data_IF_553669936344
#
_entry.id   IF_553669936344
#
_cell.length_a   1.000
_cell.length_b   1.000
_cell.length_c   1.000
_cell.angle_alpha   90.00
_cell.angle_beta   90.00
_cell.angle_gamma   90.00
#
_symmetry.space_group_name_H-M   'P 1'
#
loop_
_entity.id
_entity.type
_entity.pdbx_description
1 polymer ?
#
# COMPACT_ATOMS: atom_id res chain seq x y z
N UNK A 1 14.05 44.27 -6.24
CA UNK A 1 13.09 42.80 -6.19
C UNK A 1 13.59 41.71 -6.24
N UNK A 2 13.47 40.88 -4.65
CA UNK A 2 13.82 39.69 -4.50
C UNK A 2 13.05 38.68 -4.91
N UNK A 3 12.92 37.93 -5.60
CA UNK A 3 11.73 37.24 -6.05
C UNK A 3 12.07 36.22 -5.22
N UNK A 4 11.21 35.79 -4.06
CA UNK A 4 10.77 35.13 -3.25
C UNK A 4 10.58 33.30 -3.98
N UNK A 5 11.45 32.29 -4.08
CA UNK A 5 10.95 31.10 -5.29
C UNK A 5 10.08 30.77 -4.28
N UNK A 6 8.75 30.41 -4.36
CA UNK A 6 8.07 29.61 -3.39
C UNK A 6 8.21 28.14 -3.14
N UNK A 7 9.01 28.13 -2.54
CA UNK A 7 9.66 26.55 -2.44
C UNK A 7 8.16 25.64 -1.83
N UNK A 8 8.47 24.34 -3.24
CA UNK A 8 7.30 23.17 -2.75
C UNK A 8 7.22 23.35 -0.98
N UNK A 9 6.21 22.91 -0.94
CA UNK A 9 5.69 22.32 0.34
C UNK A 9 6.30 20.68 0.66
N UNK A 10 6.92 20.79 1.93
CA UNK A 10 7.06 19.35 2.36
C UNK A 10 6.49 18.61 2.16
N UNK A 11 6.24 17.11 2.03
CA UNK A 11 5.29 15.95 1.84
C UNK A 11 4.59 15.74 3.07
N UNK A 12 4.69 16.19 3.73
CA UNK A 12 4.17 15.63 5.53
C UNK A 12 2.52 16.50 5.46
N UNK A 13 3.11 17.87 4.75
CA UNK A 13 1.78 18.94 4.59
C UNK A 13 0.79 18.70 3.56
N UNK A 14 0.33 16.98 3.27
CA UNK A 14 -0.95 16.45 2.78
C UNK A 14 -1.45 15.98 4.12
N UNK A 15 -0.39 16.06 5.50
CA UNK A 15 -1.80 15.61 6.15
C UNK A 15 -1.43 17.08 7.06
N UNK A 16 -1.76 18.19 6.57
CA UNK A 16 -1.71 19.48 7.43
C UNK A 16 -3.44 20.01 8.25
N UNK A 17 -3.45 20.51 8.81
CA UNK A 17 -4.86 21.34 9.39
C UNK A 17 -5.80 21.03 8.55
N UNK A 18 -6.05 21.43 7.97
CA UNK A 18 -7.37 21.59 6.28
C UNK A 18 -7.74 20.16 5.94
N UNK A 19 -6.40 19.14 6.07
CA UNK A 19 -6.46 17.95 5.65
C UNK A 19 -7.63 17.49 6.79
N UNK A 20 -7.01 17.42 7.95
CA UNK A 20 -7.67 16.87 9.12
C UNK A 20 -9.39 17.74 9.42
N UNK A 21 -9.38 18.84 8.96
CA UNK A 21 -10.77 19.23 8.55
C UNK A 21 -11.69 18.39 7.79
N UNK A 22 -10.91 18.46 6.22
CA UNK A 22 -11.34 17.22 5.32
C UNK A 22 -11.74 16.19 6.27
N UNK A 23 -11.02 15.14 6.57
CA UNK A 23 -11.52 14.25 7.51
C UNK A 23 -12.43 13.69 8.00
N UNK A 24 -12.53 15.05 9.23
CA UNK A 24 -13.54 15.21 10.02
C UNK A 24 -14.82 15.70 9.50
N UNK A 25 -15.03 16.51 8.52
CA UNK A 25 -16.27 16.39 8.13
C UNK A 25 -16.69 15.51 7.01
N UNK A 26 -15.71 14.96 6.45
CA UNK A 26 -16.19 13.32 5.47
C UNK A 26 -16.80 12.15 6.44
N UNK A 27 -15.94 12.29 7.73
CA UNK A 27 -16.78 10.91 8.98
C UNK A 27 -18.01 11.68 9.38
N UNK A 28 -18.07 13.12 9.74
CA UNK A 28 -19.42 13.10 10.06
C UNK A 28 -20.47 13.32 9.00
N UNK A 29 -20.16 13.53 7.67
CA UNK A 29 -20.85 13.14 6.50
C UNK A 29 -21.62 11.51 6.80
N UNK A 30 -20.70 10.79 7.20
CA UNK A 30 -21.16 9.37 6.88
C UNK A 30 -21.47 8.90 8.87
N UNK A 31 -20.92 9.47 9.97
CA UNK A 31 -21.57 8.98 10.81
C UNK A 31 -22.04 10.46 11.22
N UNK A 32 -23.28 10.99 11.60
CA UNK A 32 -23.53 12.51 12.19
C UNK A 32 -22.78 11.93 13.67
N UNK A 33 -22.87 11.58 14.63
CA UNK A 33 -22.50 11.29 16.01
C UNK A 33 -21.25 11.34 16.20
N UNK A 34 -20.54 11.39 15.02
CA UNK A 34 -18.87 11.44 15.15
C UNK A 34 -18.87 12.47 15.88
N UNK A 35 -17.40 12.38 16.77
CA UNK A 35 -16.80 13.07 18.08
C UNK A 35 -15.84 14.03 17.05
N UNK A 36 -16.44 15.20 16.02
CA UNK A 36 -15.59 16.04 15.33
C UNK A 36 -14.55 16.89 15.99
N UNK A 37 -14.89 17.19 16.82
CA UNK A 37 -14.04 18.31 17.80
C UNK A 37 -12.59 17.48 18.58
N UNK A 38 -13.17 16.29 19.07
CA UNK A 38 -12.04 15.16 19.65
C UNK A 38 -11.08 14.80 18.90
N UNK A 39 -11.83 14.62 17.46
CA UNK A 39 -10.58 14.17 16.43
C UNK A 39 -9.95 15.02 16.28
N UNK A 40 -10.52 16.24 15.91
CA UNK A 40 -9.35 17.45 15.16
C UNK A 40 -8.79 18.03 16.74
N UNK A 41 -8.90 17.62 17.58
CA UNK A 41 -8.15 18.01 18.92
C UNK A 41 -7.14 16.99 19.22
N UNK A 42 -6.84 15.71 18.89
CA UNK A 42 -6.22 14.96 19.32
C UNK A 42 -5.54 14.74 17.71
N UNK A 43 -6.03 14.78 16.84
CA UNK A 43 -4.93 14.98 15.44
C UNK A 43 -4.58 15.96 15.10
N UNK A 44 -4.80 17.04 15.45
CA UNK A 44 -3.90 18.47 15.68
C UNK A 44 -2.55 18.21 16.76
N UNK A 45 -2.73 17.80 17.78
CA UNK A 45 -1.72 18.00 18.94
C UNK A 45 -0.78 17.82 18.10
N UNK A 46 0.29 18.68 18.45
CA UNK A 46 1.90 18.46 17.99
C UNK A 46 2.04 18.30 16.35
N UNK A 47 1.46 18.55 15.69
CA UNK A 47 1.06 18.32 14.00
C UNK A 47 2.18 18.83 13.59
N UNK A 48 3.04 19.87 14.33
CA UNK A 48 3.87 20.61 13.28
C UNK A 48 5.13 19.24 13.43
N UNK A 49 5.47 19.06 14.80
CA UNK A 49 7.08 18.66 15.26
C UNK A 49 6.46 16.65 14.71
N UNK A 50 5.33 16.35 13.92
CA UNK A 50 5.34 15.22 13.34
C UNK A 50 6.09 14.90 11.89
N UNK A 51 6.49 13.98 11.74
CA UNK A 51 7.08 13.49 10.58
C UNK A 51 5.74 12.94 9.77
N UNK A 52 5.83 12.76 8.26
CA UNK A 52 4.39 12.50 7.43
C UNK A 52 4.28 11.10 7.96
N UNK A 53 4.77 9.98 8.07
CA UNK A 53 4.14 8.67 8.55
C UNK A 53 3.57 8.80 10.04
N UNK A 54 4.10 9.85 11.32
CA UNK A 54 3.39 9.34 12.25
C UNK A 54 2.42 10.61 11.86
N UNK A 55 2.06 11.50 11.08
CA UNK A 55 0.63 12.17 10.86
C UNK A 55 -0.42 11.12 10.79
N UNK A 56 -0.07 10.31 9.16
CA UNK A 56 -0.78 9.20 9.50
C UNK A 56 -1.20 8.41 10.20
N UNK A 57 -0.51 7.62 10.74
CA UNK A 57 -0.92 6.98 11.96
C UNK A 57 -1.31 7.67 13.39
N UNK A 58 -1.39 8.93 13.25
CA UNK A 58 -2.23 9.89 14.16
C UNK A 58 -3.60 10.14 13.84
N UNK A 59 -3.72 10.10 12.55
CA UNK A 59 -5.25 10.09 11.53
C UNK A 59 -5.86 8.80 12.42
N UNK A 60 -5.63 7.88 12.09
CA UNK A 60 -6.06 6.17 12.26
C UNK A 60 -6.18 5.91 13.96
N UNK A 61 -5.17 6.40 14.36
CA UNK A 61 -5.09 6.22 16.34
C UNK A 61 -6.37 7.26 17.05
N UNK A 62 -6.19 8.61 15.96
CA UNK A 62 -7.42 9.69 16.80
C UNK A 62 -8.92 9.05 16.61
N UNK A 63 -9.14 8.60 15.01
CA UNK A 63 -10.21 7.80 14.87
C UNK A 63 -10.18 7.01 15.52
N UNK A 64 -9.62 5.74 15.76
CA UNK A 64 -10.47 4.68 16.71
C UNK A 64 -10.43 5.19 17.92
N UNK A 65 -10.24 5.99 18.88
CA UNK A 65 -10.40 7.26 20.34
C UNK A 65 -11.71 7.64 20.30
N UNK A 66 -12.14 8.31 18.69
CA UNK A 66 -13.35 8.82 19.30
C UNK A 66 -14.75 7.97 18.18
N UNK A 67 -14.08 7.17 17.49
CA UNK A 67 -15.55 6.15 17.09
C UNK A 67 -15.91 5.36 18.29
N UNK A 68 -15.05 5.26 18.96
CA UNK A 68 -15.55 4.03 20.43
C UNK A 68 -16.44 2.86 19.69
N UNK A 69 -16.19 2.31 18.66
CA UNK A 69 -16.73 1.20 18.02
C UNK A 69 -16.17 -0.06 18.55
N UNK A 70 -16.58 -1.11 18.11
CA UNK A 70 -16.04 -2.26 17.43
C UNK A 70 -15.48 -2.57 16.66
N UNK A 71 -14.23 -3.44 16.22
CA UNK A 71 -13.33 -3.04 14.91
C UNK A 71 -14.07 -3.68 13.64
N UNK A 72 -15.48 -4.38 13.44
CA UNK A 72 -16.08 -4.03 12.20
C UNK A 72 -17.10 -3.02 12.00
N UNK A 73 -17.60 -2.73 13.18
CA UNK A 73 -18.46 -1.47 12.95
C UNK A 73 -17.81 -0.34 12.78
N UNK A 74 -16.59 0.32 13.41
CA UNK A 74 -15.23 0.90 12.73
C UNK A 74 -14.83 0.69 11.22
N UNK A 75 -14.31 -0.85 10.49
CA UNK A 75 -14.51 -1.11 9.59
C UNK A 75 -15.39 0.05 8.33
N UNK A 76 -16.62 -0.54 8.75
CA UNK A 76 -18.12 0.07 8.05
C UNK A 76 -18.48 1.23 7.33
N UNK A 77 -17.76 2.35 8.78
CA UNK A 77 -17.55 3.16 8.47
C UNK A 77 -16.36 3.91 7.81
N UNK A 78 -15.10 3.47 7.84
CA UNK A 78 -14.46 3.57 7.91
C UNK A 78 -13.94 3.45 5.58
N UNK A 79 -15.05 1.93 5.34
CA UNK A 79 -15.33 1.84 3.93
C UNK A 79 -16.39 2.93 3.73
N UNK A 80 -16.98 3.46 4.11
CA UNK A 80 -18.05 4.32 3.97
C UNK A 80 -17.18 6.20 3.71
N UNK A 81 -16.67 6.31 4.77
CA UNK A 81 -15.81 7.25 3.85
C UNK A 81 -14.16 7.38 2.93
N UNK A 82 -13.75 6.07 2.83
CA UNK A 82 -12.84 5.75 1.80
C UNK A 82 -13.38 6.83 0.37
N UNK A 83 -14.35 6.18 0.25
CA UNK A 83 -14.91 7.41 -1.68
C UNK A 83 -15.05 8.71 -1.40
N UNK A 84 -14.96 9.16 -0.08
CA UNK A 84 -15.18 10.69 -0.07
C UNK A 84 -13.66 11.43 0.35
N UNK A 85 -12.60 10.60 0.26
CA UNK A 85 -11.03 11.30 0.45
C UNK A 85 -10.63 11.62 -0.72
N UNK A 86 -10.36 13.12 -0.52
CA UNK A 86 -9.51 13.96 -2.11
C UNK A 86 -8.41 13.47 -2.26
N UNK A 87 -8.00 12.64 -2.10
CA UNK A 87 -6.33 12.47 -1.59
C UNK A 87 -6.07 10.50 -1.82
N UNK A 88 -5.43 10.18 -2.24
CA UNK A 88 -4.80 8.81 -2.85
C UNK A 88 -4.20 8.58 -1.56
N UNK A 89 -2.75 9.24 -1.36
CA UNK A 89 -1.79 8.85 -0.22
C UNK A 89 -2.85 9.51 1.18
N UNK A 90 -3.16 9.83 1.72
CA UNK A 90 -4.30 10.22 2.27
C UNK A 90 -4.96 9.10 2.97
N UNK A 91 -5.79 8.33 1.81
CA UNK A 91 -6.37 7.46 2.19
C UNK A 91 -5.70 5.87 2.98
N UNK A 92 -4.07 6.01 3.02
CA UNK A 92 -3.13 5.15 3.31
C UNK A 92 -3.64 5.26 5.26
N UNK A 93 -4.00 5.94 5.70
CA UNK A 93 -4.37 5.59 7.34
C UNK A 93 -5.49 4.90 7.50
N UNK A 94 -6.23 4.58 6.61
CA UNK A 94 -7.52 3.68 6.43
C UNK A 94 -6.68 1.96 6.54
N UNK A 95 -5.70 1.30 5.52
CA UNK A 95 -4.91 0.24 6.00
C UNK A 95 -4.36 0.17 6.77
N UNK A 96 -3.76 1.30 7.29
CA UNK A 96 -2.91 1.32 8.50
C UNK A 96 -4.13 1.16 10.08
N UNK A 97 -5.50 1.81 10.02
CA UNK A 97 -6.16 1.03 10.56
C UNK A 97 -6.64 -0.21 11.12
N UNK A 98 -6.32 -0.75 9.85
CA UNK A 98 -6.43 -2.71 10.11
C UNK A 98 -5.56 -2.78 10.38
N UNK A 99 -4.09 -2.67 10.33
CA UNK A 99 -3.16 -2.97 10.62
C UNK A 99 -2.56 -2.89 12.32
N UNK A 100 -3.40 -1.96 12.56
CA UNK A 100 -3.29 -1.53 14.17
C UNK A 100 -4.01 -2.03 14.95
N UNK A 101 -5.69 -2.67 14.52
CA UNK A 101 -6.31 -3.29 15.06
C UNK A 101 -7.33 -3.84 14.48
N UNK A 102 -6.73 -4.98 13.36
CA UNK A 102 -7.63 -5.95 12.94
C UNK A 102 -6.93 -7.39 12.93
N UNK A 103 -5.32 -7.18 13.74
CA UNK A 103 -4.67 -8.28 13.70
C UNK A 103 -5.12 -10.06 14.52
N UNK A 104 -6.50 -9.70 14.99
CA UNK A 104 -7.62 -10.75 15.75
C UNK A 104 -8.59 -11.22 14.44
N UNK A 105 -8.72 -10.36 13.71
CA UNK A 105 -10.06 -10.55 12.69
C UNK A 105 -9.09 -10.97 11.14
N UNK A 106 -8.59 -11.68 11.06
CA UNK A 106 -7.93 -11.90 9.51
C UNK A 106 -8.48 -11.96 8.55
N UNK A 107 -9.95 -12.35 8.33
CA UNK A 107 -10.73 -12.56 7.46
C UNK A 107 -11.26 -11.33 6.90
N UNK A 108 -11.52 -10.47 7.96
CA UNK A 108 -12.26 -9.24 7.63
C UNK A 108 -11.05 -8.13 7.44
N UNK A 109 -9.92 -8.24 8.26
CA UNK A 109 -9.06 -7.25 7.55
C UNK A 109 -8.82 -7.75 6.38
N UNK A 110 -8.22 -9.06 6.22
CA UNK A 110 -7.64 -9.18 4.21
C UNK A 110 -8.95 -8.80 3.77
N UNK A 111 -9.81 -8.47 3.36
CA UNK A 111 -11.15 -7.84 2.72
C UNK A 111 -11.23 -7.21 3.04
N UNK A 112 -10.82 -6.08 4.03
CA UNK A 112 -10.55 -4.35 4.22
C UNK A 112 -9.41 -3.97 3.16
N UNK A 113 -8.55 -4.95 3.58
CA UNK A 113 -7.09 -4.09 2.44
C UNK A 113 -6.99 -4.39 1.09
N UNK A 114 -7.90 -5.43 0.37
CA UNK A 114 -8.16 -5.87 -0.38
C UNK A 114 -8.79 -4.43 -1.06
N UNK A 115 -10.12 -4.16 -0.37
CA UNK A 115 -10.93 -2.55 -0.70
C UNK A 115 -10.45 -1.30 -0.99
N UNK A 116 -9.49 -1.26 0.40
CA UNK A 116 -8.86 -0.20 0.85
C UNK A 116 -7.79 0.54 -0.40
N UNK A 117 -7.02 -0.89 -0.70
CA UNK A 117 -5.84 -0.61 -1.73
C UNK A 117 -6.52 0.23 -2.84
N UNK A 118 -7.85 0.28 -3.54
CA UNK A 118 -8.25 0.87 -4.49
C UNK A 118 -8.57 2.23 -4.21
N UNK A 119 -8.05 2.92 -3.07
CA UNK A 119 -8.06 4.24 -2.73
C UNK A 119 -7.04 4.71 -2.69
N UNK A 120 -6.31 3.75 -2.46
CA UNK A 120 -4.73 4.37 -2.13
C UNK A 120 -3.69 3.28 -1.99
N UNK A 121 -3.07 2.44 -1.20
CA UNK A 121 -2.54 1.07 -0.94
C UNK A 121 -2.30 0.62 0.22
N UNK A 122 -2.65 -0.43 0.15
CA UNK A 122 -2.32 -1.13 1.53
C UNK A 122 -1.41 -1.77 1.37
N UNK A 123 -0.07 -1.23 0.62
CA UNK A 123 1.60 -1.84 0.76
C UNK A 123 1.82 -1.76 2.11
N UNK A 124 1.90 -1.02 2.88
CA UNK A 124 2.43 -0.86 4.34
C UNK A 124 1.63 -2.09 5.48
N UNK A 125 0.72 -1.85 5.77
CA UNK A 125 -0.46 -2.66 6.10
C UNK A 125 -0.49 -3.75 6.10
N UNK A 126 -0.61 -4.61 4.87
CA UNK A 126 -0.10 -6.44 4.82
C UNK A 126 1.04 -6.85 5.16
N UNK A 127 1.90 -6.09 5.78
CA UNK A 127 3.28 -6.50 5.90
C UNK A 127 2.92 -6.96 7.46
N UNK A 128 2.09 -6.31 8.20
CA UNK A 128 2.29 -6.34 9.41
C UNK A 128 1.38 -7.57 9.76
N UNK A 129 0.63 -8.33 8.43
CA UNK A 129 0.11 -9.76 8.78
C UNK A 129 0.68 -10.55 8.08
N UNK A 130 1.88 -9.96 6.93
CA UNK A 130 2.93 -11.53 6.46
C UNK A 130 3.80 -11.53 7.78
N UNK A 131 4.20 -10.28 8.66
CA UNK A 131 5.07 -10.83 9.63
C UNK A 131 4.48 -11.89 10.68
N UNK A 132 3.21 -11.77 11.16
CA UNK A 132 2.41 -12.10 12.09
C UNK A 132 2.27 -13.85 11.70
N UNK A 133 1.52 -13.72 9.99
CA UNK A 133 1.51 -15.42 9.69
C UNK A 133 1.76 -15.14 8.25
N UNK A 134 3.23 -15.24 7.71
CA UNK A 134 3.24 -15.52 6.48
C UNK A 134 2.76 -16.55 5.38
N UNK A 135 2.52 -17.28 5.65
CA UNK A 135 1.84 -18.38 5.24
C UNK A 135 0.38 -18.13 5.16
N UNK A 136 -0.44 -17.87 6.05
CA UNK A 136 -1.62 -17.55 5.43
C UNK A 136 -1.98 -16.35 4.65
N UNK A 137 -0.65 -15.40 4.70
CA UNK A 137 -1.04 -14.22 4.37
C UNK A 137 -0.94 -14.36 2.76
N UNK A 138 0.18 -15.09 2.33
CA UNK A 138 1.03 -15.37 1.39
C UNK A 138 -0.34 -16.02 0.46
N UNK A 139 -0.64 -17.10 0.58
CA UNK A 139 -2.22 -17.56 0.48
C UNK A 139 -2.88 -16.58 -0.26
N UNK A 140 -3.29 -15.38 0.71
CA UNK A 140 -4.87 -14.61 0.34
C UNK A 140 -4.07 -14.15 -0.89
N UNK A 141 -2.73 -13.71 -1.02
CA UNK A 141 -1.97 -12.63 -1.62
C UNK A 141 -1.61 -13.28 -3.26
N UNK A 142 -1.47 -14.93 -2.99
CA UNK A 142 -1.76 -15.34 -4.42
C UNK A 142 -2.65 -15.59 -5.54
N UNK A 143 -4.26 -15.46 -4.00
CA UNK A 143 -5.51 -15.13 -5.24
C UNK A 143 -5.40 -13.75 -5.62
N UNK A 144 -4.70 -12.69 -5.15
CA UNK A 144 -4.73 -11.46 -5.60
C UNK A 144 -4.11 -11.56 -6.59
N UNK A 145 -3.20 -11.79 -6.80
CA UNK A 145 -2.45 -12.03 -7.98
C UNK A 145 -2.96 -11.87 -9.04
N UNK A 146 -3.98 -12.88 -9.06
CA UNK A 146 -5.19 -13.30 -10.14
C UNK A 146 -6.23 -12.51 -10.42
N UNK A 147 -6.69 -11.28 -9.18
CA UNK A 147 -7.74 -10.21 -9.30
C UNK A 147 -7.93 -9.41 -10.49
N UNK A 148 -8.90 -8.79 -11.03
CA UNK A 148 -9.32 -8.00 -12.15
C UNK A 148 -8.71 -6.93 -12.17
N UNK A 149 -8.71 -6.32 -10.59
CA UNK A 149 -8.32 -4.75 -10.37
C UNK A 149 -6.39 -5.06 -10.24
N UNK A 150 -5.98 -4.02 -11.21
CA UNK A 150 -4.69 -4.13 -10.84
C UNK A 150 -4.21 -3.69 -9.43
N UNK A 151 -4.81 -2.91 -9.29
CA UNK A 151 -4.66 -1.84 -7.66
C UNK A 151 -4.72 -3.33 -6.38
N UNK A 152 -5.30 -4.52 -6.79
CA UNK A 152 -5.32 -5.70 -6.08
C UNK A 152 -3.79 -6.57 -6.40
N UNK A 153 -3.59 -6.51 -7.63
CA UNK A 153 -2.49 -7.55 -8.27
C UNK A 153 -1.37 -6.94 -8.24
N UNK A 154 -1.60 -5.68 -7.95
CA UNK A 154 0.00 -4.93 -7.59
C UNK A 154 0.13 -4.80 -6.36
N UNK A 155 -0.64 -4.71 -5.25
CA UNK A 155 -0.32 -5.24 -3.63
C UNK A 155 0.09 -6.46 -3.38
N UNK A 156 -0.29 -7.68 -4.32
CA UNK A 156 0.21 -9.13 -3.80
C UNK A 156 1.69 -8.80 -4.39
N UNK A 157 2.42 -8.34 -5.28
CA UNK A 157 3.91 -7.76 -5.41
C UNK A 157 4.33 -7.05 -4.91
N UNK A 158 4.16 -5.48 -4.39
CA UNK A 158 4.46 -4.47 -3.75
C UNK A 158 4.68 -4.85 -2.29
N UNK A 159 3.53 -6.04 -1.84
CA UNK A 159 3.06 -6.10 -0.35
C UNK A 159 4.00 -6.92 0.47
N UNK A 160 4.33 -7.98 -0.50
CA UNK A 160 5.24 -9.07 -0.44
C UNK A 160 6.78 -8.93 -0.95
N UNK A 161 6.74 -7.23 -1.19
CA UNK A 161 8.72 -7.13 -1.37
C UNK A 161 9.48 -7.41 -0.34
N UNK A 162 10.62 -8.08 -0.33
CA UNK A 162 11.61 -7.98 1.11
C UNK A 162 12.07 -6.56 1.41
N UNK A 163 11.94 -5.45 1.05
CA UNK A 163 12.50 -4.47 0.96
C UNK A 163 11.80 -3.28 0.79
N UNK A 164 10.80 -2.76 1.21
CA UNK A 164 10.04 -2.12 0.46
C UNK A 164 9.99 -1.04 1.53
N UNK A 165 10.40 0.49 0.73
CA UNK A 165 10.94 1.50 1.41
C UNK A 165 9.82 1.80 2.37
N UNK A 166 9.97 2.89 3.27
CA UNK A 166 9.51 3.24 4.18
C UNK A 166 8.48 2.13 5.26
N UNK A 167 9.04 0.97 5.02
CA UNK A 167 8.61 -0.31 5.65
C UNK A 167 9.66 -0.65 6.37
N UNK A 168 9.49 -1.95 7.30
CA UNK A 168 10.51 -2.75 8.07
C UNK A 168 10.62 -4.38 7.25
N UNK A 169 11.74 -4.73 6.78
CA UNK A 169 11.95 -5.87 6.09
C UNK A 169 11.59 -6.98 6.24
N UNK A 170 10.46 -7.73 5.32
CA UNK A 170 10.52 -8.85 5.55
C UNK A 170 11.50 -10.10 5.95
N UNK A 171 11.84 -10.50 6.38
CA UNK A 171 12.88 -11.68 6.84
C UNK A 171 12.67 -12.59 6.30
N UNK A 172 11.90 -13.11 6.13
CA UNK A 172 11.31 -14.86 6.02
C UNK A 172 11.07 -14.49 4.02
N UNK A 173 10.38 -13.73 3.80
CA UNK A 173 10.43 -13.29 2.39
C UNK A 173 11.89 -13.08 1.68
N UNK A 174 13.02 -12.09 2.15
CA UNK A 174 14.31 -11.64 2.04
C UNK A 174 15.46 -13.08 2.12
N UNK A 175 14.85 -14.23 3.07
CA UNK A 175 15.44 -15.40 3.07
C UNK A 175 15.21 -16.36 2.40
N UNK A 176 13.93 -16.39 1.48
CA UNK A 176 13.85 -17.15 0.87
C UNK A 176 12.59 -16.81 -0.54
N UNK A 177 13.08 -16.35 -1.47
CA UNK A 177 12.32 -16.20 -2.92
C UNK A 177 11.44 -17.11 -2.92
N UNK A 178 11.30 -18.26 -3.04
CA UNK A 178 10.26 -18.85 -3.65
C UNK A 178 9.13 -18.69 -2.54
N UNK A 179 9.00 -18.15 -1.56
CA UNK A 179 7.42 -18.12 -0.84
C UNK A 179 6.84 -16.98 -1.90
N UNK A 180 7.48 -15.86 -2.32
CA UNK A 180 6.79 -14.56 -2.96
C UNK A 180 7.04 -15.47 -4.89
N UNK A 181 7.90 -16.22 -5.70
CA UNK A 181 7.65 -16.54 -6.42
C UNK A 181 6.47 -16.84 -7.61
N UNK A 182 5.26 -17.57 -6.73
CA UNK A 182 3.83 -17.92 -7.45
C UNK A 182 3.67 -16.65 -8.00
N UNK A 183 3.53 -15.42 -6.96
CA UNK A 183 2.75 -14.19 -7.52
C UNK A 183 3.67 -13.67 -8.28
N UNK A 184 4.89 -13.74 -8.48
CA UNK A 184 5.94 -12.54 -9.42
C UNK A 184 5.67 -13.71 -11.04
N UNK A 185 5.69 -14.65 -10.55
CA UNK A 185 5.37 -15.54 -12.47
C UNK A 185 4.18 -15.08 -12.60
N UNK A 186 2.91 -15.47 -12.06
CA UNK A 186 1.59 -14.64 -12.21
C UNK A 186 1.86 -13.36 -13.30
N UNK A 187 2.57 -12.55 -12.25
CA UNK A 187 2.59 -10.67 -13.09
C UNK A 187 3.48 -10.40 -13.61
N UNK A 188 4.29 -11.83 -14.23
CA UNK A 188 5.60 -10.82 -15.02
C UNK A 188 5.37 -10.27 -16.68
N UNK A 189 4.04 -10.85 -16.94
CA UNK A 189 3.89 -10.04 -18.43
C UNK A 189 2.23 -9.86 -17.80
N UNK A 190 1.65 -8.75 -16.42
CA UNK A 190 0.94 -8.12 -16.54
C UNK A 190 0.37 -7.48 -17.43
N UNK A 191 -1.01 -7.15 -17.90
CA UNK A 191 -1.17 -6.12 -18.80
C UNK A 191 -0.86 -4.44 -18.08
N UNK A 192 -1.08 -4.29 -16.87
CA UNK A 192 -0.36 -3.21 -15.97
C UNK A 192 0.95 -2.90 -16.26
N UNK A 193 1.70 -1.59 -16.65
CA UNK A 193 2.32 -1.05 -15.98
C UNK A 193 2.49 -0.70 -14.57
N UNK A 194 1.41 -0.01 -14.15
CA UNK A 194 1.70 0.15 -12.50
C UNK A 194 1.90 -1.53 -11.54
N UNK A 195 1.13 -2.66 -12.00
CA UNK A 195 1.81 -4.07 -11.79
C UNK A 195 3.60 -4.21 -12.14
N UNK A 196 3.61 -4.24 -13.46
CA UNK A 196 4.70 -4.74 -13.77
C UNK A 196 6.13 -3.91 -13.24
N UNK A 197 5.98 -2.88 -13.01
CA UNK A 197 6.67 -1.83 -11.98
C UNK A 197 6.83 -2.10 -10.65
N UNK A 198 6.19 -3.02 -9.90
CA UNK A 198 5.94 -3.60 -8.68
C UNK A 198 6.56 -4.39 -9.02
N UNK A 199 6.55 -5.67 -9.97
CA UNK A 199 6.99 -6.80 -10.08
C UNK A 199 8.84 -6.39 -10.16
N UNK A 200 9.00 -5.49 -11.31
CA UNK A 200 10.83 -5.35 -11.14
C UNK A 200 11.32 -4.88 -10.10
N UNK A 201 10.64 -3.92 -9.22
CA UNK A 201 10.73 -3.45 -8.18
C UNK A 201 11.25 -4.74 -7.00
N UNK A 202 9.82 -5.58 -6.91
CA UNK A 202 10.79 -6.64 -5.97
C UNK A 202 11.81 -7.66 -6.54
N UNK A 203 11.12 -8.40 -7.89
CA UNK A 203 12.78 -8.61 -8.41
C UNK A 203 13.81 -7.94 -7.81
N UNK A 204 14.42 -6.65 -8.43
CA UNK A 204 15.63 -5.98 -7.69
C UNK A 204 15.45 -6.10 -6.21
N UNK A 205 14.84 -6.30 -5.51
CA UNK A 205 14.81 -6.24 -3.63
C UNK A 205 15.57 -7.46 -3.48
N UNK A 206 14.90 -9.13 -4.12
CA UNK A 206 15.42 -9.99 -4.17
C UNK A 206 17.03 -10.02 -5.04
N UNK A 207 17.60 -9.50 -5.51
CA UNK A 207 19.22 -9.26 -6.37
C UNK A 207 19.95 -9.08 -4.99
N UNK A 208 19.20 -8.05 -4.23
CA UNK A 208 20.41 -7.58 -3.18
C UNK A 208 20.82 -9.11 -2.31
N UNK A 209 20.27 -10.05 -2.39
CA UNK A 209 20.73 -11.30 -1.30
C UNK A 209 20.75 -12.64 -2.18
N UNK A 210 20.12 -12.47 -3.46
CA UNK A 210 19.71 -13.93 -4.16
C UNK A 210 19.93 -13.45 -5.69
N UNK A 211 20.91 -12.90 -6.21
CA UNK A 211 20.77 -12.41 -7.21
C UNK A 211 20.85 -13.38 -8.55
N UNK A 212 21.60 -15.31 -8.22
CA UNK A 212 21.57 -16.19 -9.17
C UNK A 212 20.36 -16.40 -9.31
N UNK A 213 19.21 -16.69 -8.22
CA UNK A 213 17.52 -16.82 -8.70
C UNK A 213 16.90 -15.79 -9.50
N UNK A 214 17.88 -14.33 -9.41
CA UNK A 214 16.81 -13.97 -10.18
C UNK A 214 16.95 -13.94 -11.61
N UNK A 215 18.58 -14.39 -11.86
CA UNK A 215 18.73 -14.71 -13.28
C UNK A 215 18.26 -15.75 -13.70
N UNK A 216 18.42 -16.93 -13.17
CA UNK A 216 17.92 -17.95 -13.51
C UNK A 216 16.27 -18.22 -13.82
N UNK A 217 15.51 -17.30 -13.36
CA UNK A 217 13.88 -17.03 -13.39
C UNK A 217 14.20 -16.19 -14.89
N UNK A 218 14.98 -15.15 -15.12
CA UNK A 218 14.47 -14.37 -16.25
C UNK A 218 15.26 -15.11 -17.56
N UNK A 219 15.74 -15.61 -17.25
CA UNK A 219 16.70 -16.55 -18.32
C UNK A 219 14.89 -18.07 -18.77
N UNK A 220 14.31 -18.31 -17.61
CA UNK A 220 13.49 -19.21 -18.33
C UNK A 220 12.11 -18.54 -18.94
N UNK A 221 11.71 -17.05 -18.40
CA UNK A 221 10.94 -16.37 -19.21
C UNK A 221 10.61 -16.10 -20.61
N UNK A 222 9.86 -16.17 -21.11
CA UNK A 222 9.85 -16.30 -22.15
C UNK A 222 9.63 -14.54 -22.70
N UNK A 223 10.70 -14.28 -23.62
CA UNK A 223 10.68 -13.06 -23.96
C UNK A 223 10.08 -12.27 -25.34
N UNK A 224 8.68 -12.13 -25.27
CA UNK A 224 8.28 -11.98 -26.15
C UNK A 224 8.94 -10.48 -26.92
N UNK A 225 9.49 -10.48 -28.00
CA UNK A 225 10.15 -8.95 -28.88
C UNK A 225 9.03 -8.11 -29.02
N UNK A 226 8.37 -7.46 -27.85
CA UNK A 226 7.89 -5.81 -28.51
C UNK A 226 8.82 -6.18 -29.76
N UNK A 227 8.25 -5.90 -30.36
CA UNK A 227 8.59 -4.65 -32.08
C UNK A 227 7.71 -3.41 -31.53
N UNK A 228 9.02 -2.92 -30.98
CA UNK A 228 8.34 -1.43 -31.12
C UNK A 228 8.05 -0.91 -32.49
N UNK A 229 7.39 -0.19 -32.96
CA UNK A 229 6.60 -0.30 -34.10
C UNK A 229 7.89 0.98 -34.49
N UNK A 230 8.27 1.12 -35.66
CA UNK A 230 9.54 1.34 -36.28
C UNK A 230 11.13 1.15 -35.97
N UNK A 231 11.40 -0.11 -34.47
CA UNK A 231 12.99 -0.43 -35.03
C UNK A 231 13.08 -1.41 -35.94
N UNK A 232 14.20 -1.45 -37.11
CA UNK A 232 14.76 -2.22 -37.59
C UNK A 232 15.48 -3.67 -37.16
N UNK A 233 14.77 -4.76 -37.00
CA UNK A 233 15.46 -5.79 -36.57
C UNK A 233 16.74 -6.19 -37.30
N UNK A 234 17.66 -5.85 -36.25
CA UNK A 234 19.26 -6.37 -36.73
C UNK A 234 19.04 -8.08 -36.85
N UNK A 235 19.44 -8.98 -37.93
CA UNK A 235 19.36 -10.15 -38.06
C UNK A 235 20.46 -10.33 -37.27
N UNK A 236 20.42 -11.20 -36.43
CA UNK A 236 21.72 -12.01 -35.12
C UNK A 236 22.38 -12.90 -36.66
N UNK A 237 23.66 -12.49 -36.67
CA UNK A 237 24.98 -13.05 -37.87
C UNK A 237 24.85 -14.86 -37.75
N UNK A 238 24.84 -15.92 -37.93
CA UNK A 238 25.46 -16.84 -37.68
C UNK A 238 26.78 -16.89 -37.43
#
# INVERSE_FOLDING_TARGET
MSSTQEQAPALKEIFNQQRLMHIADAMHTVHPAFDRQGFLQRAGHGLAELSLMQRLARVSESLHQVLDLDYPSSLELLKALAPRLNSRFVCIFLPHYVASYGLHDFELSMAALKYFTGFGSSEFAVRHFLRQDCQRTLAVMHEWATDSDEHVRRLASEGSRPRLPWSFRLEQLQADPQLAAPILERLRNDPSLYVRKSVANHLNDITKEHPQWVLERLEGWPWSSRTVPGSPVMPCAA
#
